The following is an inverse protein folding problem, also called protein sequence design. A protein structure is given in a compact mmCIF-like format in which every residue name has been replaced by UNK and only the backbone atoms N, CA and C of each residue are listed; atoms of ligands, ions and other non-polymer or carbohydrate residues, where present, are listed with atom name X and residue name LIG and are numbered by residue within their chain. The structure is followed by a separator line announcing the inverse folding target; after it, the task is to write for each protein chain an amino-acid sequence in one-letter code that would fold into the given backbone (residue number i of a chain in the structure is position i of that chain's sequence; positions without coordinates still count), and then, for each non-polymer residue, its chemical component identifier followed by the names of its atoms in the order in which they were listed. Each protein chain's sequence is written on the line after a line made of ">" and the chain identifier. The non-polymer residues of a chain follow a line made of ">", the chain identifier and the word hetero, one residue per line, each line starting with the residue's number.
data_IF_243113421691
#
_entry.id   IF_243113421691
#
_cell.length_a   1.000
_cell.length_b   1.000
_cell.length_c   1.000
_cell.angle_alpha   90.00
_cell.angle_beta   90.00
_cell.angle_gamma   90.00
#
_symmetry.space_group_name_H-M   'P 1'
#
loop_
_entity.id
_entity.type
_entity.pdbx_description
1 polymer ?
#
# COMPACT_ATOMS: atom_id res chain seq x y z
N UNK A 1 -1.39 12.36 6.78
CA UNK A 1 -2.15 11.09 6.65
C UNK A 1 -3.12 10.82 7.78
N UNK A 2 -4.29 10.95 7.47
CA UNK A 2 -5.55 10.65 9.35
C UNK A 2 -5.59 8.65 9.24
N UNK A 3 -4.46 8.19 9.27
CA UNK A 3 -4.87 6.66 9.03
C UNK A 3 -5.48 6.37 10.95
N UNK A 4 -6.45 5.22 10.72
CA UNK A 4 -6.75 4.60 12.48
C UNK A 4 -5.64 4.41 13.03
N UNK A 5 -5.95 4.44 14.40
CA UNK A 5 -4.97 4.34 15.58
C UNK A 5 -3.19 4.86 14.85
N UNK A 6 -3.60 5.95 14.59
CA UNK A 6 -2.25 7.48 14.49
C UNK A 6 -2.69 8.51 15.24
N UNK A 7 -1.21 8.90 16.13
CA UNK A 7 -1.53 9.80 16.96
C UNK A 7 -2.36 11.20 15.66
N UNK A 8 -2.21 11.25 14.51
CA UNK A 8 -2.79 12.23 13.28
C UNK A 8 -4.38 12.53 13.27
N UNK A 9 -4.68 11.06 13.51
CA UNK A 9 -6.41 10.56 13.41
C UNK A 9 -6.99 10.84 14.93
N UNK A 10 -6.22 10.75 15.82
CA UNK A 10 -6.50 11.45 17.43
C UNK A 10 -7.00 13.17 17.23
N UNK A 11 -5.55 13.70 16.25
CA UNK A 11 -5.63 15.02 16.48
C UNK A 11 -6.65 15.31 15.60
N UNK A 12 -7.19 14.93 14.47
CA UNK A 12 -7.74 15.48 13.58
C UNK A 12 -9.65 15.40 14.33
N UNK A 13 -9.41 13.93 14.76
CA UNK A 13 -11.17 13.47 15.85
C UNK A 13 -11.12 15.05 16.70
N UNK A 14 -9.64 15.62 17.78
CA UNK A 14 -9.87 16.78 18.35
C UNK A 14 -10.28 17.86 18.07
N UNK A 15 -9.88 18.06 17.19
CA UNK A 15 -9.56 19.51 15.96
C UNK A 15 -11.45 19.00 15.51
N UNK A 16 -12.14 18.49 15.40
CA UNK A 16 -13.28 18.55 14.68
C UNK A 16 -14.13 18.64 15.84
N UNK A 17 -14.12 18.21 16.78
CA UNK A 17 -14.63 18.47 18.23
C UNK A 17 -14.70 20.27 18.63
N UNK A 18 -13.29 20.48 18.77
CA UNK A 18 -13.14 21.89 18.64
C UNK A 18 -13.65 22.97 17.39
N UNK A 19 -13.68 22.58 16.71
CA UNK A 19 -14.45 23.10 15.72
C UNK A 19 -15.87 23.33 15.64
N UNK A 20 -16.24 21.97 15.94
CA UNK A 20 -18.24 22.27 16.22
C UNK A 20 -18.40 23.42 17.49
N UNK A 21 -17.48 22.98 18.20
CA UNK A 21 -18.17 23.35 19.67
C UNK A 21 -17.33 25.10 19.49
N UNK A 22 -16.60 25.92 18.51
CA UNK A 22 -16.85 27.21 18.26
C UNK A 22 -17.96 27.78 17.34
N UNK A 23 -18.50 27.14 16.66
CA UNK A 23 -19.57 27.15 16.06
C UNK A 23 -20.97 27.06 17.04
N UNK A 24 -20.83 26.98 18.31
CA UNK A 24 -21.95 26.72 18.82
C UNK A 24 -22.37 25.20 19.25
N UNK A 25 -21.66 24.56 18.62
CA UNK A 25 -22.32 22.91 17.78
C UNK A 25 -21.78 22.07 19.13
N UNK A 26 -22.72 21.25 19.99
CA UNK A 26 -22.24 20.37 21.18
C UNK A 26 -21.65 19.45 20.53
N UNK A 27 -20.09 19.15 20.47
CA UNK A 27 -19.79 17.69 19.72
C UNK A 27 -18.43 16.64 20.98
N UNK A 28 -18.36 15.55 20.41
CA UNK A 28 -17.76 14.79 21.41
C UNK A 28 -17.21 13.45 20.66
N UNK A 29 -15.85 13.42 20.61
CA UNK A 29 -15.91 11.94 20.39
C UNK A 29 -16.11 10.92 21.47
N UNK A 30 -16.77 10.25 20.82
CA UNK A 30 -17.14 8.43 21.09
C UNK A 30 -16.40 7.86 20.45
N UNK A 31 -15.72 6.94 21.82
CA UNK A 31 -14.94 5.76 21.32
C UNK A 31 -15.87 4.49 21.10
N UNK A 32 -15.48 4.35 20.04
CA UNK A 32 -16.13 2.79 18.97
C UNK A 32 -15.57 1.42 19.33
N UNK A 33 -14.16 1.50 20.05
CA UNK A 33 -13.46 0.74 20.12
C UNK A 33 -11.90 0.57 20.43
N UNK A 34 -10.61 -0.09 20.01
CA UNK A 34 -9.69 -0.08 19.94
C UNK A 34 -8.77 -0.38 18.96
N UNK A 35 -7.50 -0.22 18.29
CA UNK A 35 -7.12 -0.20 16.89
C UNK A 35 -5.71 -0.79 17.30
N UNK A 36 -4.51 -1.44 16.81
CA UNK A 36 -3.35 -1.09 16.76
C UNK A 36 -2.85 0.47 16.33
N UNK A 37 -2.36 1.00 17.52
CA UNK A 37 -1.52 2.12 17.26
C UNK A 37 -0.26 1.85 16.77
N UNK A 38 -0.37 3.12 15.91
CA UNK A 38 1.13 2.93 15.08
C UNK A 38 1.40 4.50 14.26
N UNK A 39 2.93 5.02 14.18
CA UNK A 39 3.43 6.00 13.88
C UNK A 39 4.24 6.02 12.66
N UNK A 40 4.09 6.49 11.91
CA UNK A 40 5.31 6.13 11.17
C UNK A 40 6.04 7.33 10.92
N UNK A 41 7.53 6.81 10.68
CA UNK A 41 8.14 7.67 10.75
C UNK A 41 9.26 7.70 9.22
N UNK A 42 10.46 7.96 9.18
CA UNK A 42 11.07 8.27 7.59
C UNK A 42 11.33 7.10 6.83
N UNK A 43 11.08 7.12 5.98
CA UNK A 43 11.27 6.32 4.97
C UNK A 43 12.28 6.39 3.97
N UNK A 44 13.61 6.08 3.42
CA UNK A 44 14.68 6.19 2.70
C UNK A 44 15.00 4.90 1.81
N UNK A 45 14.71 5.08 0.85
CA UNK A 45 15.21 3.39 -0.21
C UNK A 45 15.77 4.09 -1.57
N UNK A 46 17.32 2.69 -1.44
CA UNK A 46 18.40 3.46 -2.21
C UNK A 46 18.63 2.13 -3.00
N UNK A 47 18.56 2.37 -4.37
CA UNK A 47 19.79 1.71 -4.93
C UNK A 47 20.64 1.63 -5.03
N UNK A 48 21.75 0.22 -4.67
CA UNK A 48 22.78 0.93 -4.73
C UNK A 48 23.45 -0.20 -5.46
N UNK A 49 23.05 -1.37 -6.48
CA UNK A 49 23.59 -1.50 -7.62
C UNK A 49 22.16 -1.92 -8.43
N UNK A 50 22.49 -1.79 -9.94
CA UNK A 50 24.16 -1.39 -10.61
C UNK A 50 24.80 0.11 -10.65
N UNK A 51 24.07 1.31 -10.08
CA UNK A 51 24.34 1.94 -9.28
C UNK A 51 23.74 2.69 -8.25
N UNK A 52 23.89 4.13 -8.02
CA UNK A 52 23.43 4.66 -6.45
C UNK A 52 22.38 5.45 -6.87
N UNK A 53 21.24 5.44 -6.58
CA UNK A 53 19.84 6.08 -6.82
C UNK A 53 19.39 6.25 -5.92
N UNK A 54 18.81 7.12 -5.26
CA UNK A 54 17.66 6.90 -4.54
C UNK A 54 16.01 7.16 -5.26
N UNK A 55 14.97 6.30 -4.31
CA UNK A 55 14.07 5.82 -5.16
C UNK A 55 12.96 6.37 -3.89
N UNK A 56 11.44 6.82 -4.70
CA UNK A 56 10.51 7.50 -4.31
C UNK A 56 9.51 5.79 -4.05
N UNK A 57 9.32 6.17 -2.25
CA UNK A 57 8.24 5.34 -1.66
C UNK A 57 8.22 5.41 -0.44
N UNK A 58 7.40 4.37 0.39
CA UNK A 58 6.94 4.90 1.66
C UNK A 58 6.87 3.53 2.17
N UNK A 59 6.93 3.29 3.71
CA UNK A 59 6.50 2.26 4.55
C UNK A 59 5.14 2.18 4.66
N UNK A 60 4.72 0.74 4.15
CA UNK A 60 3.40 0.66 4.21
C UNK A 60 2.79 0.29 5.78
N UNK A 61 1.50 1.29 6.20
CA UNK A 61 1.07 1.14 7.41
C UNK A 61 1.08 0.34 8.32
N UNK A 62 1.53 0.01 9.78
CA UNK A 62 1.45 -1.19 10.86
C UNK A 62 2.57 -2.00 10.31
N UNK A 63 3.18 -1.67 9.73
CA UNK A 63 4.61 -2.53 9.33
C UNK A 63 5.75 -2.23 10.07
N UNK A 64 6.40 -2.96 10.58
CA UNK A 64 7.86 -2.87 11.60
C UNK A 64 8.92 -2.22 11.29
N UNK A 65 9.65 -1.70 11.80
CA UNK A 65 11.04 -0.31 11.36
C UNK A 65 11.64 -1.45 11.48
N UNK A 66 12.53 -0.95 10.32
CA UNK A 66 14.25 -1.83 10.14
C UNK A 66 15.24 -1.43 11.45
N UNK A 67 16.45 -2.18 11.16
CA UNK A 67 17.23 -1.25 11.92
C UNK A 67 17.80 -0.10 11.21
N UNK A 68 18.79 0.97 12.06
CA UNK A 68 19.09 1.78 11.62
C UNK A 68 19.82 1.91 10.22
N UNK A 69 20.47 0.75 10.41
CA UNK A 69 21.36 -0.19 8.96
C UNK A 69 20.78 0.18 7.85
N UNK A 70 19.32 0.11 8.10
CA UNK A 70 18.13 -0.83 6.94
C UNK A 70 18.29 -2.48 6.55
N UNK A 71 17.74 -2.68 5.76
CA UNK A 71 17.89 -3.96 5.20
C UNK A 71 18.20 -3.84 3.74
N UNK A 72 19.24 -4.60 3.14
CA UNK A 72 20.32 -4.63 1.85
C UNK A 72 19.67 -6.25 1.45
N UNK A 73 19.44 -5.85 0.51
CA UNK A 73 19.21 -7.30 -0.54
C UNK A 73 19.13 -6.82 -1.72
N UNK A 74 19.05 -7.97 -2.73
CA UNK A 74 18.90 -8.23 -3.97
C UNK A 74 17.15 -8.36 -4.18
N UNK A 75 16.65 -7.72 -5.35
CA UNK A 75 15.09 -8.18 -5.97
C UNK A 75 15.17 -8.91 -6.50
N UNK A 76 13.73 -10.08 -6.21
CA UNK A 76 13.35 -11.21 -6.95
C UNK A 76 11.63 -10.34 -7.48
N UNK A 77 11.50 -10.85 -8.28
CA UNK A 77 10.10 -11.33 -8.94
C UNK A 77 9.25 -11.97 -9.07
N UNK A 78 7.87 -11.95 -9.01
CA UNK A 78 7.48 -13.57 -8.91
C UNK A 78 7.15 -14.27 -10.63
N UNK A 79 7.91 -15.19 -10.81
CA UNK A 79 7.37 -15.43 -12.07
C UNK A 79 6.62 -16.33 -12.55
N UNK A 80 6.65 -16.82 -14.11
CA UNK A 80 5.11 -17.12 -13.93
C UNK A 80 5.18 -18.56 -13.46
N UNK A 81 4.27 -18.79 -12.83
CA UNK A 81 3.43 -19.81 -12.33
C UNK A 81 2.53 -20.92 -13.07
N UNK A 82 2.77 -22.09 -13.23
CA UNK A 82 1.89 -23.18 -13.64
C UNK A 82 0.91 -23.54 -12.78
N UNK A 83 0.73 -23.75 -11.49
CA UNK A 83 0.11 -23.99 -10.49
C UNK A 83 0.81 -23.75 -9.20
N UNK A 84 0.07 -24.34 -8.12
CA UNK A 84 0.75 -24.23 -6.58
C UNK A 84 2.08 -24.79 -6.11
N UNK A 85 1.72 -26.07 -6.77
CA UNK A 85 3.21 -27.01 -6.77
C UNK A 85 4.19 -25.96 -7.07
N UNK A 86 4.39 -25.51 -8.32
CA UNK A 86 5.56 -24.07 -8.79
C UNK A 86 5.58 -23.28 -8.03
N UNK A 87 4.22 -22.89 -7.05
CA UNK A 87 4.95 -21.74 -6.48
C UNK A 87 5.44 -22.22 -5.16
N UNK A 88 5.43 -23.20 -4.46
CA UNK A 88 6.00 -23.81 -3.37
C UNK A 88 7.52 -24.21 -3.73
N UNK A 89 7.42 -24.97 -5.15
CA UNK A 89 9.38 -25.01 -5.61
C UNK A 89 9.61 -23.69 -5.75
N UNK A 90 9.31 -22.81 -5.66
CA UNK A 90 9.95 -21.46 -5.99
C UNK A 90 10.02 -20.32 -4.44
N UNK A 91 9.66 -21.03 -3.58
CA UNK A 91 9.44 -19.81 -2.03
C UNK A 91 10.70 -20.20 -1.76
N UNK A 92 11.93 -21.44 -2.27
CA UNK A 92 13.50 -21.29 -0.95
C UNK A 92 14.13 -20.07 -1.96
N UNK A 93 13.80 -19.71 -2.92
CA UNK A 93 14.77 -18.87 -4.07
C UNK A 93 14.04 -17.49 -2.84
N UNK A 94 13.37 -17.36 -2.33
CA UNK A 94 13.31 -15.57 -1.92
C UNK A 94 14.23 -15.71 -0.38
N UNK A 95 14.88 -16.35 -0.07
CA UNK A 95 15.57 -16.60 1.20
C UNK A 95 16.63 -14.98 1.19
N UNK A 96 16.55 -14.59 1.93
CA UNK A 96 17.54 -13.17 2.11
C UNK A 96 17.12 -11.96 0.79
N UNK A 97 15.84 -12.50 -0.26
CA UNK A 97 16.06 -11.24 -0.82
C UNK A 97 14.74 -10.31 -0.73
N UNK A 98 14.67 -9.66 -1.05
CA UNK A 98 13.66 -8.71 -1.17
C UNK A 98 12.44 -9.04 -2.66
N UNK A 99 11.12 -9.09 -1.83
CA UNK A 99 10.67 -9.81 -2.64
C UNK A 99 9.15 -8.78 -3.73
N UNK A 100 9.56 -8.44 -5.13
CA UNK A 100 8.58 -7.58 -5.78
C UNK A 100 7.28 -8.71 -6.05
N UNK A 101 5.96 -8.26 -5.13
CA UNK A 101 4.43 -8.72 -5.22
C UNK A 101 3.96 -8.17 -6.18
N UNK A 102 3.72 -7.33 -7.00
CA UNK A 102 2.95 -6.15 -7.94
C UNK A 102 3.21 -6.76 -9.07
N UNK A 103 1.89 -6.53 -9.90
CA UNK A 103 2.18 -6.36 -11.42
C UNK A 103 3.29 -5.11 -12.13
N UNK A 104 4.01 -4.83 -12.55
CA UNK A 104 4.26 -4.43 -13.40
C UNK A 104 3.69 -3.57 -14.23
N UNK A 105 3.63 -2.36 -14.39
CA UNK A 105 1.99 -1.86 -15.51
C UNK A 105 3.46 -1.14 -16.88
N UNK A 106 2.65 -1.35 -17.52
CA UNK A 106 3.50 -0.86 -18.62
C UNK A 106 3.79 1.04 -18.69
N UNK A 107 2.96 1.31 -18.13
CA UNK A 107 2.69 2.96 -17.80
C UNK A 107 2.16 3.64 -17.18
N UNK A 108 2.50 4.38 -16.30
CA UNK A 108 1.82 5.12 -14.94
C UNK A 108 0.82 6.47 -15.47
N UNK A 109 0.57 6.59 -16.92
CA UNK A 109 0.35 7.35 -17.41
C UNK A 109 -1.62 7.52 -17.20
N UNK A 110 -2.45 7.95 -17.27
CA UNK A 110 -3.51 8.28 -17.00
C UNK A 110 -4.49 8.20 -18.16
N UNK A 111 -5.33 7.08 -18.14
CA UNK A 111 -6.20 7.23 -18.98
C UNK A 111 -6.69 8.51 -20.04
N UNK A 112 -7.25 9.51 -19.10
CA UNK A 112 -7.74 10.85 -19.71
C UNK A 112 -6.69 11.50 -20.23
N UNK A 113 -5.45 11.34 -20.06
CA UNK A 113 -4.03 12.21 -20.31
C UNK A 113 -3.72 11.14 -21.62
N UNK A 114 -3.92 9.66 -21.93
CA UNK A 114 -3.66 9.30 -22.88
C UNK A 114 -4.22 9.77 -24.38
N UNK A 115 -5.84 9.78 -23.66
CA UNK A 115 -7.03 10.56 -24.08
C UNK A 115 -6.59 11.36 -25.14
N UNK A 116 -6.20 12.27 -24.48
CA UNK A 116 -6.05 14.16 -24.76
C UNK A 116 -4.97 13.73 -25.58
N UNK A 117 -3.99 13.12 -25.72
CA UNK A 117 -2.42 13.29 -26.58
C UNK A 117 -2.27 12.57 -27.51
N UNK A 118 -3.10 11.50 -27.12
CA UNK A 118 -2.76 10.22 -28.35
C UNK A 118 -3.73 10.02 -29.33
N UNK A 119 -2.95 8.71 -30.66
CA UNK A 119 -4.49 8.90 -31.35
C UNK A 119 -5.29 7.64 -30.93
N UNK A 120 -6.09 7.91 -31.40
CA UNK A 120 -7.40 6.81 -31.17
C UNK A 120 -6.54 5.42 -31.56
N UNK A 121 -5.74 5.15 -32.03
CA UNK A 121 -4.83 3.80 -32.31
C UNK A 121 -4.20 3.55 -31.63
N UNK A 122 -3.24 5.32 -30.83
CA UNK A 122 -2.84 4.25 -30.01
C UNK A 122 -2.96 4.37 -28.16
N UNK A 123 -4.31 4.80 -28.34
CA UNK A 123 -5.16 4.56 -26.97
C UNK A 123 -5.68 3.21 -26.80
N UNK A 124 -6.51 3.28 -27.90
CA UNK A 124 -7.35 1.83 -27.92
C UNK A 124 -5.89 0.32 -27.62
N UNK A 125 -5.06 0.38 -28.68
CA UNK A 125 -4.03 -0.22 -28.21
C UNK A 125 -3.07 -0.39 -26.87
N UNK A 126 -2.81 0.88 -26.39
CA UNK A 126 -2.58 1.21 -24.85
C UNK A 126 -3.62 0.01 -23.92
N UNK A 127 -4.84 0.48 -23.95
CA UNK A 127 -6.08 -0.31 -23.07
C UNK A 127 -5.96 -1.99 -23.35
N UNK A 128 -5.85 -2.10 -24.32
CA UNK A 128 -5.72 -3.57 -25.33
C UNK A 128 -4.67 -3.80 -24.50
N UNK A 129 -3.25 -3.68 -24.76
CA UNK A 129 -1.98 -4.44 -23.89
C UNK A 129 -2.29 -4.43 -22.35
N UNK A 130 -2.69 -3.21 -21.36
CA UNK A 130 -2.86 -3.33 -20.38
C UNK A 130 -3.95 -3.95 -19.73
N UNK A 131 -4.70 -4.50 -20.80
CA UNK A 131 -5.92 -5.44 -20.23
C UNK A 131 -5.39 -7.16 -20.75
N UNK A 132 -5.01 -7.22 -21.70
CA UNK A 132 -3.84 -8.57 -21.85
C UNK A 132 -3.14 -8.58 -20.34
N UNK A 133 -1.76 -7.80 -20.05
CA UNK A 133 -1.61 -8.10 -19.17
C UNK A 133 -1.66 -7.96 -17.51
N UNK A 134 -3.20 -7.39 -17.38
CA UNK A 134 -3.63 -7.67 -16.00
C UNK A 134 -4.16 -8.91 -15.92
N UNK A 135 -4.82 -9.65 -17.11
CA UNK A 135 -5.65 -10.97 -17.78
C UNK A 135 -4.25 -11.79 -16.97
N UNK A 136 -3.19 -11.68 -18.15
CA UNK A 136 -2.38 -12.76 -17.57
C UNK A 136 -1.67 -12.64 -16.36
N UNK A 137 -1.82 -11.59 -15.33
CA UNK A 137 -1.06 -11.32 -14.13
C UNK A 137 -1.79 -12.19 -13.28
N UNK A 138 -3.03 -11.79 -13.47
CA UNK A 138 -4.57 -12.87 -12.59
C UNK A 138 -4.49 -14.07 -12.87
N UNK A 139 -4.26 -14.31 -13.71
CA UNK A 139 -4.01 -15.49 -14.18
C UNK A 139 -2.78 -16.62 -13.46
N UNK A 140 -1.74 -16.02 -13.33
CA UNK A 140 -0.62 -16.21 -12.61
C UNK A 140 -0.72 -16.18 -11.46
N UNK A 141 -0.98 -15.21 -10.60
CA UNK A 141 -1.52 -14.91 -8.79
C UNK A 141 -2.89 -16.11 -8.29
N UNK A 142 -4.00 -16.06 -9.56
CA UNK A 142 -4.39 -17.73 -9.37
C UNK A 142 -3.82 -18.73 -9.34
N UNK A 143 -3.01 -19.08 -10.35
CA UNK A 143 -2.07 -20.51 -10.39
C UNK A 143 -1.32 -20.63 -8.93
N UNK A 144 -0.91 -19.53 -8.15
CA UNK A 144 -0.44 -19.71 -7.01
C UNK A 144 -0.70 -20.42 -6.06
N UNK A 145 -2.07 -20.36 -6.07
CA UNK A 145 -3.52 -20.94 -5.19
C UNK A 145 -3.19 -19.97 -3.75
N UNK A 146 -2.68 -19.14 -4.07
CA UNK A 146 -3.12 -17.97 -2.51
C UNK A 146 -3.19 -16.42 -3.64
N UNK A 147 -4.24 -16.43 -4.72
CA UNK A 147 -4.49 -15.34 -5.07
C UNK A 147 -5.64 -14.88 -3.88
N UNK A 148 -5.84 -13.22 -3.78
CA UNK A 148 -7.18 -12.24 -3.23
C UNK A 148 -8.31 -12.99 -4.31
N UNK A 149 -9.44 -12.15 -3.66
CA UNK A 149 -10.56 -12.62 -4.29
C UNK A 149 -10.77 -12.43 -5.43
N UNK A 150 -9.76 -11.06 -6.13
CA UNK A 150 -9.90 -10.71 -7.39
C UNK A 150 -8.88 -11.37 -8.11
N UNK A 151 -7.67 -11.94 -7.55
CA UNK A 151 -6.34 -12.29 -7.96
C UNK A 151 -5.59 -10.83 -8.42
N UNK A 152 -6.09 -10.00 -8.07
CA UNK A 152 -4.95 -8.71 -8.33
C UNK A 152 -3.63 -8.84 -7.68
N UNK A 153 -3.29 -9.34 -6.75
CA UNK A 153 -2.39 -9.83 -6.20
C UNK A 153 -2.49 -11.28 -5.02
N UNK A 154 -1.05 -11.32 -4.62
CA UNK A 154 -0.73 -12.73 -3.03
C UNK A 154 -2.00 -12.39 -2.19
N UNK A 155 -3.08 -12.84 -1.36
CA UNK A 155 -3.69 -12.94 -0.28
C UNK A 155 -2.84 -12.57 0.54
N UNK A 156 -3.40 -12.83 2.52
CA UNK A 156 -2.43 -12.86 3.27
C UNK A 156 -1.42 -14.07 3.80
N UNK A 157 -2.32 -15.14 3.05
CA UNK A 157 -1.51 -16.59 3.96
C UNK A 157 -0.20 -16.56 2.65
N UNK A 158 -0.92 -16.27 1.32
CA UNK A 158 0.73 -16.02 0.15
C UNK A 158 1.90 -14.98 0.76
N UNK A 159 1.61 -14.32 1.22
CA UNK A 159 2.67 -13.32 1.80
C UNK A 159 3.05 -14.05 3.30
N UNK A 160 2.61 -14.90 3.81
CA UNK A 160 2.90 -15.51 5.18
C UNK A 160 3.89 -16.61 4.82
N UNK A 161 3.57 -17.07 3.45
CA UNK A 161 4.62 -18.07 2.90
C UNK A 161 5.88 -17.29 2.45
N UNK A 162 6.05 -16.61 1.42
CA UNK A 162 6.93 -15.68 1.07
C UNK A 162 7.98 -15.56 2.57
N UNK A 163 7.44 -14.75 3.74
CA UNK A 163 8.01 -14.50 4.90
C UNK A 163 8.70 -15.65 5.51
N UNK A 164 7.65 -16.96 5.77
CA UNK A 164 8.58 -17.85 6.65
C UNK A 164 9.44 -18.52 5.44
N UNK A 165 9.33 -18.31 3.95
CA UNK A 165 10.05 -19.09 3.21
C UNK A 165 12.22 -17.59 3.47
N UNK A 166 11.34 -17.13 4.22
CA UNK A 166 12.80 -16.51 4.91
C UNK A 166 13.33 -14.80 3.96
N UNK A 167 12.15 -13.99 3.11
CA UNK A 167 12.06 -13.24 2.57
C UNK A 167 12.66 -11.89 3.46
N UNK A 168 13.14 -11.21 2.84
CA UNK A 168 14.21 -9.98 3.93
C UNK A 168 12.82 -8.60 4.01
N UNK A 169 12.19 -8.58 2.85
CA UNK A 169 11.41 -7.69 3.24
C UNK A 169 10.39 -7.95 1.87
N UNK A 170 9.37 -6.95 1.59
CA UNK A 170 8.35 -6.72 0.68
C UNK A 170 8.41 -5.62 -0.06
N UNK A 171 8.43 -5.43 -1.22
CA UNK A 171 8.63 -4.48 -2.40
C UNK A 171 7.46 -4.95 -3.06
N UNK A 172 5.92 -3.75 -2.75
CA UNK A 172 5.16 -3.28 -3.86
C UNK A 172 4.82 -2.06 -4.37
N UNK A 173 3.92 -1.72 -5.26
CA UNK A 173 3.64 -0.62 -6.36
C UNK A 173 2.02 -1.12 -6.61
N UNK A 174 1.39 -0.08 -6.03
CA UNK A 174 -0.07 -0.17 -6.46
C UNK A 174 -0.80 0.39 -6.91
N UNK A 175 -0.74 0.33 -8.30
CA UNK A 175 -1.06 1.94 -9.45
C UNK A 175 -2.61 2.46 -8.92
N UNK A 176 -2.76 3.66 -9.09
CA UNK A 176 -4.25 4.20 -8.76
C UNK A 176 -4.96 4.70 -9.65
N UNK A 177 -4.85 3.83 -10.95
CA UNK A 177 -4.72 4.77 -11.98
C UNK A 177 -4.80 6.53 -12.28
N UNK A 178 -3.89 6.98 -11.86
CA UNK A 178 -3.86 8.80 -11.35
C UNK A 178 -2.41 8.91 -11.09
N UNK A 179 -1.50 9.51 -11.06
CA UNK A 179 -0.55 10.34 -10.49
C UNK A 179 -0.42 10.04 -8.85
N UNK A 180 0.61 9.14 -8.70
CA UNK A 180 1.16 8.90 -7.58
C UNK A 180 0.55 8.89 -6.16
N UNK A 181 -0.31 7.68 -6.06
CA UNK A 181 -0.71 7.84 -4.94
C UNK A 181 -0.40 6.64 -3.95
N UNK A 182 0.49 6.42 -2.91
CA UNK A 182 1.04 4.71 -2.62
C UNK A 182 0.00 4.70 -1.76
N UNK A 183 -0.43 3.09 -1.44
CA UNK A 183 -1.50 2.65 -1.07
C UNK A 183 -0.87 2.46 0.21
N UNK A 184 -1.59 2.42 1.48
CA UNK A 184 -1.50 2.05 3.07
C UNK A 184 -1.21 0.90 3.20
N UNK A 185 -2.15 0.04 3.36
CA UNK A 185 -2.60 -1.68 2.89
C UNK A 185 -1.05 -2.30 3.51
N UNK A 186 -0.44 -2.62 4.47
CA UNK A 186 0.60 -3.51 4.52
C UNK A 186 0.07 -4.92 3.97
N UNK A 187 1.32 -5.38 3.56
CA UNK A 187 1.26 -7.17 3.24
C UNK A 187 1.74 -8.06 3.95
N UNK A 188 2.83 -7.38 4.88
CA UNK A 188 3.32 -8.35 5.90
C UNK A 188 3.58 -7.56 7.48
N UNK A 189 3.42 -8.93 8.27
CA UNK A 189 3.60 -7.97 9.73
C UNK A 189 4.98 -7.92 10.20
N UNK A 190 5.85 -8.95 9.95
CA UNK A 190 7.20 -9.45 10.60
C UNK A 190 8.19 -8.84 9.72
N UNK A 191 8.12 -8.60 8.62
CA UNK A 191 9.16 -8.04 7.68
C UNK A 191 9.05 -6.82 6.80
N UNK A 192 9.89 -5.72 6.72
CA UNK A 192 9.42 -4.30 6.02
C UNK A 192 8.70 -4.68 4.70
N UNK A 193 7.44 -3.90 4.38
CA UNK A 193 6.93 -3.46 3.43
C UNK A 193 7.05 -2.19 2.94
N UNK A 194 7.30 -1.80 1.76
CA UNK A 194 7.41 -0.88 1.25
C UNK A 194 6.38 -0.32 -0.22
N UNK A 195 5.84 0.39 -0.59
CA UNK A 195 5.23 0.87 -1.34
C UNK A 195 6.41 1.77 -2.05
N UNK A 196 6.60 1.16 -3.67
CA UNK A 196 7.66 2.44 -4.63
C UNK A 196 7.03 2.79 -5.52
N UNK A 197 6.92 3.98 -6.10
CA UNK A 197 6.53 4.93 -6.69
C UNK A 197 6.61 3.84 -7.89
N UNK A 198 5.81 3.99 -8.86
CA UNK A 198 5.22 3.07 -10.65
C UNK A 198 6.36 3.41 -11.40
N UNK A 199 7.26 4.38 -11.49
CA UNK A 199 8.56 4.34 -12.74
C UNK A 199 9.59 3.76 -11.90
N UNK A 200 9.79 3.82 -10.63
CA UNK A 200 10.78 3.44 -9.61
C UNK A 200 10.93 1.92 -9.60
N UNK A 201 9.48 1.25 -9.42
CA UNK A 201 9.25 -0.29 -9.09
C UNK A 201 9.20 -0.70 -10.72
N UNK A 202 8.87 -0.40 -12.13
CA UNK A 202 8.88 -0.51 -13.21
C UNK A 202 10.46 -0.96 -13.68
N UNK A 203 11.20 -0.05 -13.28
CA UNK A 203 12.54 0.50 -13.75
C UNK A 203 13.35 -0.61 -13.15
N UNK A 204 12.98 -1.66 -11.77
CA UNK A 204 13.37 -2.29 -11.17
C UNK A 204 13.10 -3.89 -11.41
N UNK A 205 12.01 -3.67 -11.97
CA UNK A 205 10.86 -4.96 -12.14
C UNK A 205 11.82 -5.24 -13.82
N UNK A 206 11.94 -4.21 -14.48
CA UNK A 206 12.50 -4.59 -15.70
C UNK A 206 14.51 -5.22 -15.57
N UNK A 207 15.23 -4.60 -14.35
CA UNK A 207 16.07 -5.25 -14.50
C UNK A 207 16.32 -6.59 -13.91
N UNK A 208 15.40 -6.79 -12.88
CA UNK A 208 15.55 -8.25 -12.59
C UNK A 208 14.89 -9.24 -13.78
N UNK A 209 13.57 -8.71 -14.79
CA UNK A 209 13.29 -9.75 -15.95
C UNK A 209 14.66 -9.83 -16.99
N UNK A 210 15.30 -8.82 -17.03
CA UNK A 210 16.52 -8.81 -18.01
C UNK A 210 17.59 -9.34 -17.38
N UNK A 211 17.67 -10.63 -16.06
CA UNK A 211 18.84 -10.87 -15.27
C UNK A 211 19.77 -9.89 -14.71
N UNK A 212 19.29 -9.05 -14.98
CA UNK A 212 20.28 -7.52 -13.31
C UNK A 212 19.96 -8.46 -12.17
N UNK A 213 21.03 -8.34 -11.58
CA UNK A 213 20.53 -8.08 -9.89
C UNK A 213 20.27 -7.15 -9.06
N UNK A 214 19.47 -6.30 -9.38
CA UNK A 214 19.65 -4.81 -8.75
C UNK A 214 19.57 -4.90 -6.98
N UNK A 215 19.65 -4.66 -6.46
CA UNK A 215 20.42 -4.43 -5.05
C UNK A 215 19.64 -2.92 -4.36
N UNK A 216 19.17 -2.99 -3.21
CA UNK A 216 18.76 -1.64 -2.78
C UNK A 216 18.48 -1.93 -1.35
N UNK A 217 18.25 -1.00 -0.20
CA UNK A 217 18.71 -0.79 1.02
C UNK A 217 17.37 0.33 1.21
N UNK A 218 16.43 -0.58 2.41
CA UNK A 218 15.30 0.10 3.49
C UNK A 218 15.57 0.43 4.48
N UNK A 219 15.44 1.50 4.63
CA UNK A 219 15.62 2.32 6.10
C UNK A 219 14.04 2.45 5.99
N UNK A 220 13.56 1.92 6.87
CA UNK A 220 12.12 2.28 7.45
C UNK A 220 11.92 2.61 8.78
N UNK A 221 11.24 3.91 9.43
CA UNK A 221 10.95 3.57 10.61
C UNK A 221 9.63 4.25 11.34
N UNK A 222 9.29 3.43 12.11
CA UNK A 222 7.73 3.14 12.58
C UNK A 222 7.86 3.09 14.17
N UNK A 223 6.53 3.15 14.88
CA UNK A 223 6.88 3.36 16.30
C UNK A 223 5.15 2.69 16.70
N UNK A 224 5.35 1.14 16.48
CA UNK A 224 4.15 1.02 17.60
C UNK A 224 3.60 1.45 18.67
N UNK A 225 2.59 2.07 18.99
CA UNK A 225 2.18 1.92 20.14
C UNK A 225 1.01 1.53 20.84
N UNK A 226 0.71 -0.04 20.70
CA UNK A 226 -0.03 -0.76 21.37
C UNK A 226 -1.50 -0.56 20.58
N UNK A 227 -1.89 -1.28 21.59
CA UNK A 227 -3.99 -0.57 21.40
C UNK A 227 -4.18 0.94 21.99
N UNK A 228 -4.83 1.67 20.97
CA UNK A 228 -5.15 2.58 21.24
C UNK A 228 -6.82 2.95 20.73
N UNK A 229 -7.22 3.61 21.77
CA UNK A 229 -8.34 3.83 21.29
C UNK A 229 -8.90 4.67 20.72
N UNK A 230 -10.14 4.30 19.42
CA UNK A 230 -10.80 5.08 18.18
C UNK A 230 -12.36 5.41 18.37
N UNK A 231 -12.30 6.67 17.96
CA UNK A 231 -13.70 7.58 17.69
C UNK A 231 -14.12 7.79 16.76
N UNK A 232 -15.51 7.82 16.92
CA UNK A 232 -16.50 8.62 16.01
C UNK A 232 -16.47 10.38 16.30
N UNK A 233 -16.57 11.17 15.65
CA UNK A 233 -16.75 12.56 16.12
C UNK A 233 -18.01 12.81 16.23
N UNK A 234 -19.07 12.99 16.59
CA UNK A 234 -20.48 13.55 16.78
C UNK A 234 -20.54 15.09 17.02
N UNK A 235 -21.52 15.37 16.04
CA UNK A 235 -22.07 16.88 16.64
C UNK A 235 -23.39 17.02 16.72
N UNK A 236 -23.97 17.70 17.19
CA UNK A 236 -25.59 17.81 17.36
C UNK A 236 -26.03 19.10 17.29
N UNK A 237 -27.12 19.17 17.00
CA UNK A 237 -27.91 20.04 16.67
C UNK A 237 -29.86 19.65 17.12
N UNK A 238 -29.89 19.45 18.49
CA UNK A 238 -31.17 19.15 18.56
C UNK A 238 -32.50 20.30 18.10
N UNK A 239 -33.18 19.15 17.37
CA UNK A 239 -34.39 19.63 16.77
C UNK A 239 -35.77 20.07 18.15
N UNK A 240 -36.39 20.91 17.68
CA UNK A 240 -36.85 22.01 18.42
C UNK A 240 -38.31 21.26 18.26
N UNK A 241 -39.03 20.46 16.89
CA UNK A 241 -40.71 20.62 16.75
C UNK A 241 -40.57 18.79 17.19
N UNK A 242 -39.41 18.23 16.49
CA UNK A 242 -39.20 16.82 16.61
C UNK A 242 -38.47 15.88 17.19
N UNK A 243 -37.66 16.40 18.39
CA UNK A 243 -36.35 16.40 18.64
C UNK A 243 -36.00 14.54 19.13
N UNK A 244 -37.29 13.77 18.83
CA UNK A 244 -36.70 12.01 18.80
C UNK A 244 -36.60 11.62 17.31
N UNK A 245 -36.41 12.77 16.41
CA UNK A 245 -36.34 12.21 14.55
C UNK A 245 -34.75 12.79 14.55
N UNK A 246 -34.04 11.79 13.51
CA UNK A 246 -33.03 12.24 13.26
C UNK A 246 -32.75 12.64 11.80
N UNK A 247 -31.66 13.56 11.20
CA UNK A 247 -31.37 13.28 10.28
C UNK A 247 -29.90 13.43 10.49
N UNK A 248 -28.87 12.36 10.37
CA UNK A 248 -27.87 12.11 10.08
C UNK A 248 -26.93 12.01 8.45
N UNK A 249 -25.75 13.09 9.03
CA UNK A 249 -24.61 13.37 7.90
C UNK A 249 -23.57 12.79 8.73
N UNK A 250 -23.04 11.36 7.67
CA UNK A 250 -21.71 11.28 7.93
C UNK A 250 -20.76 10.88 6.77
N UNK A 251 -19.65 11.02 7.28
CA UNK A 251 -18.52 11.08 6.22
C UNK A 251 -16.88 10.27 6.72
N UNK A 252 -16.54 9.60 6.06
CA UNK A 252 -15.09 9.17 6.16
C UNK A 252 -14.29 10.53 7.01
N UNK A 253 -13.74 10.08 8.21
CA UNK A 253 -12.75 11.45 8.80
C UNK A 253 -11.16 10.81 8.93
N UNK A 254 -10.58 9.60 8.07
CA UNK A 254 -9.80 9.00 7.88
C UNK A 254 -9.61 8.72 6.56
N UNK A 255 -8.06 9.01 6.41
CA UNK A 255 -7.46 9.33 5.06
C UNK A 255 -6.20 8.56 4.49
N UNK A 256 -6.08 8.26 3.30
CA UNK A 256 -5.20 7.46 2.40
C UNK A 256 -3.72 8.94 2.90
N UNK A 257 -2.30 8.03 2.32
CA UNK A 257 -0.93 8.92 2.51
C UNK A 257 -1.31 9.92 1.70
N UNK A 258 -2.00 10.39 0.89
CA UNK A 258 -1.92 11.42 0.35
C UNK A 258 -2.55 12.72 0.17
N UNK A 259 -3.87 12.19 1.67
CA UNK A 259 -5.12 12.80 1.92
C UNK A 259 -4.88 13.58 2.84
#
# INVERSE_FOLDING_TARGET
>A
PRLVGTPQMKQANDWAVAKYESWGITARNEKWGEWRGWERGITHIDMLYPRVQSLKGTQLAWNPSTSDKGVTAELITLPVFTDSLAFAKWLPSVKGKLVMISMNQPTGRPDYNWEEFATDKSFEKMKKDRSEQSRAWRANIKNTGFGNRRNTGLNKEGILKIENAGAVGIVSSRWSSGFGVNKIFSASKQIPTVDIELEDYGMLYRMVEYGDKPRINIVAKSKELGKVPNFNTIAEIKGTEKPEEYVILSAHFDSWDGG
#
